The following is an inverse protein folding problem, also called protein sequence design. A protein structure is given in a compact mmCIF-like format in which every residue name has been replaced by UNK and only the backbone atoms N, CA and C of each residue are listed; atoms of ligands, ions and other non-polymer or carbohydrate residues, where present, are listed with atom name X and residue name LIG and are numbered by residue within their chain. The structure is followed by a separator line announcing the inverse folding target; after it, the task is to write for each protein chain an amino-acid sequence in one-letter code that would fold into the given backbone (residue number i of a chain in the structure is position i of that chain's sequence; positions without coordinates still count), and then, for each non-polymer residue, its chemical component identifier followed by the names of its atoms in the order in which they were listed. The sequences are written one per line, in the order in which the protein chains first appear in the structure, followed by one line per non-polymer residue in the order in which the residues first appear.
data_IF_750236626645
#
_entry.id   IF_750236626645
#
_cell.length_a   1.000
_cell.length_b   1.000
_cell.length_c   1.000
_cell.angle_alpha   90.00
_cell.angle_beta   90.00
_cell.angle_gamma   90.00
#
_symmetry.space_group_name_H-M   'P 1'
#
loop_
_entity.id
_entity.type
_entity.pdbx_description
1 polymer ?
#
# COMPACT_ATOMS: atom_id res chain seq x y z
N UNK A 1 19.42 -13.33 4.07
CA UNK A 1 19.51 -15.06 3.52
C UNK A 1 19.17 -15.54 5.06
N UNK A 2 19.90 -15.34 6.06
CA UNK A 2 19.59 -16.02 7.34
C UNK A 2 18.35 -16.65 7.54
N UNK A 3 17.40 -15.64 7.66
CA UNK A 3 15.85 -15.84 8.12
C UNK A 3 14.90 -16.81 7.12
N UNK A 4 15.70 -16.43 5.97
CA UNK A 4 14.49 -17.16 4.55
C UNK A 4 13.95 -18.61 5.01
N UNK A 5 15.16 -19.42 4.98
CA UNK A 5 15.22 -20.72 5.31
C UNK A 5 14.44 -21.06 6.91
N UNK A 6 14.49 -19.84 7.61
CA UNK A 6 13.15 -20.05 8.88
C UNK A 6 12.15 -19.40 8.59
N UNK A 7 11.33 -19.41 7.58
CA UNK A 7 10.03 -19.04 6.82
C UNK A 7 9.85 -17.10 6.79
N UNK A 8 10.63 -16.79 7.12
CA UNK A 8 10.72 -15.04 7.73
C UNK A 8 11.12 -14.57 6.01
N UNK A 9 9.91 -13.30 5.27
CA UNK A 9 10.13 -13.07 3.84
C UNK A 9 10.66 -11.42 4.83
N UNK A 10 11.20 -11.17 3.48
CA UNK A 10 11.82 -9.33 3.30
C UNK A 10 11.18 -8.68 2.15
N UNK A 11 10.61 -7.92 2.12
CA UNK A 11 10.21 -6.82 1.30
C UNK A 11 10.58 -5.63 1.67
N UNK A 12 10.73 -4.38 0.70
CA UNK A 12 11.24 -2.96 0.33
C UNK A 12 9.71 -2.74 0.28
N UNK A 13 9.04 -1.68 0.91
CA UNK A 13 8.14 -0.89 0.29
C UNK A 13 8.35 1.01 -0.21
N UNK A 14 8.50 0.76 -1.14
CA UNK A 14 8.76 2.26 -1.82
C UNK A 14 7.17 3.06 -1.51
N UNK A 15 6.94 4.04 -0.83
CA UNK A 15 6.11 4.84 -0.75
C UNK A 15 6.14 6.20 -0.90
N UNK A 16 7.31 6.63 -1.81
CA UNK A 16 7.86 8.08 -2.20
C UNK A 16 6.84 8.49 -3.27
N UNK A 17 6.34 10.21 -3.09
CA UNK A 17 5.55 10.50 -4.01
C UNK A 17 6.55 11.09 -4.91
N UNK A 18 7.75 10.60 -4.98
CA UNK A 18 8.97 11.58 -5.80
C UNK A 18 9.91 10.72 -6.86
N UNK A 19 9.43 9.54 -6.65
CA UNK A 19 10.67 8.29 -7.37
C UNK A 19 10.27 7.77 -8.31
N UNK A 20 10.70 7.90 -9.41
CA UNK A 20 10.25 6.94 -10.66
C UNK A 20 10.48 5.64 -9.92
N UNK A 21 9.66 5.05 -11.15
CA UNK A 21 10.39 3.67 -11.22
C UNK A 21 11.37 3.38 -11.99
N UNK A 22 11.64 3.84 -12.67
CA UNK A 22 13.27 3.73 -13.35
C UNK A 22 14.32 4.34 -12.65
N UNK A 23 14.30 5.24 -11.69
CA UNK A 23 14.80 5.73 -10.14
C UNK A 23 15.53 4.77 -9.19
N UNK A 24 14.37 3.69 -8.82
CA UNK A 24 14.22 2.41 -7.94
C UNK A 24 15.10 1.88 -8.49
N UNK A 25 14.83 0.96 -9.72
CA UNK A 25 15.75 0.28 -10.33
C UNK A 25 16.99 0.48 -10.66
N UNK A 26 17.81 1.51 -10.97
CA UNK A 26 18.49 2.18 -11.10
C UNK A 26 19.38 2.15 -9.48
N UNK A 27 18.66 2.70 -8.56
CA UNK A 27 19.33 2.70 -7.08
C UNK A 27 19.70 1.35 -6.90
N UNK A 28 18.57 0.04 -6.87
CA UNK A 28 18.63 -1.22 -6.52
C UNK A 28 19.68 -1.73 -6.92
N UNK A 29 20.61 -1.68 -8.57
CA UNK A 29 21.24 -2.14 -9.08
C UNK A 29 22.49 -1.24 -8.54
N UNK A 30 22.57 -0.21 -7.83
CA UNK A 30 23.31 0.67 -7.43
C UNK A 30 24.00 -0.03 -6.37
N UNK A 31 23.06 -0.07 -5.09
CA UNK A 31 23.20 -0.63 -4.15
C UNK A 31 23.01 -1.87 -3.52
N UNK A 32 22.63 -2.77 -4.71
CA UNK A 32 23.05 -4.34 -5.14
C UNK A 32 21.87 -5.05 -4.10
N UNK A 33 20.68 -4.25 -4.17
CA UNK A 33 19.41 -4.49 -3.45
C UNK A 33 18.98 -5.79 -3.82
N UNK A 34 19.14 -6.85 -3.24
CA UNK A 34 18.28 -8.20 -3.59
C UNK A 34 17.21 -8.37 -2.91
N UNK A 35 16.84 -7.77 -2.25
CA UNK A 35 15.27 -7.87 -2.00
C UNK A 35 13.77 -7.30 -2.64
N UNK A 36 13.08 -7.99 -2.87
CA UNK A 36 11.96 -7.35 -3.74
C UNK A 36 11.85 -5.88 -2.78
N UNK A 37 11.22 -5.28 -4.38
CA UNK A 37 10.86 -3.61 -3.88
C UNK A 37 9.58 -3.89 -4.41
N UNK A 38 8.48 -3.34 -3.47
CA UNK A 38 7.21 -2.94 -3.69
C UNK A 38 7.21 -1.67 -3.89
N UNK A 39 6.44 -1.02 -5.16
CA UNK A 39 6.52 0.00 -5.50
C UNK A 39 4.81 0.70 -5.02
N UNK A 40 4.67 1.40 -4.02
CA UNK A 40 3.16 2.07 -3.77
C UNK A 40 2.76 2.82 -4.30
N UNK A 41 2.89 3.42 -5.64
CA UNK A 41 2.63 4.84 -5.84
C UNK A 41 1.32 5.35 -5.51
N UNK A 42 0.52 4.58 -5.08
CA UNK A 42 -0.91 5.49 -4.00
C UNK A 42 -0.73 5.54 -2.97
N UNK A 43 0.26 5.43 -2.44
CA UNK A 43 0.66 5.03 -0.77
C UNK A 43 -0.09 4.61 0.59
N UNK A 44 -0.90 3.79 -0.74
CA UNK A 44 -2.37 2.94 -0.17
C UNK A 44 -1.85 1.93 1.31
N UNK A 45 -0.92 1.45 1.19
CA UNK A 45 -0.32 0.21 1.85
C UNK A 45 0.11 1.01 2.66
N UNK A 46 1.29 2.14 2.62
CA UNK A 46 1.94 3.40 3.57
C UNK A 46 0.99 3.39 4.70
N UNK A 47 0.29 4.02 3.93
CA UNK A 47 -0.83 5.01 5.07
C UNK A 47 -1.83 3.09 5.75
N UNK A 48 -2.48 2.29 4.88
CA UNK A 48 -2.86 1.45 5.82
C UNK A 48 -2.28 1.23 7.41
N UNK A 49 -0.91 1.00 7.23
CA UNK A 49 -0.08 0.46 8.20
C UNK A 49 0.37 1.68 8.58
N UNK A 50 -0.19 2.66 8.51
CA UNK A 50 0.55 3.88 9.01
C UNK A 50 1.80 4.34 9.35
N UNK A 51 2.32 4.37 8.23
CA UNK A 51 4.19 4.41 8.45
C UNK A 51 4.11 5.93 8.51
N UNK A 52 5.09 6.27 8.62
CA UNK A 52 5.76 7.64 9.13
C UNK A 52 7.08 7.90 8.71
N UNK A 53 7.47 6.91 8.74
CA UNK A 53 9.06 6.88 8.07
C UNK A 53 9.69 6.30 6.95
N UNK A 54 10.79 7.12 6.26
CA UNK A 54 11.36 6.12 5.10
C UNK A 54 11.81 4.91 5.73
N UNK A 55 12.21 4.88 7.48
CA UNK A 55 13.43 3.82 7.84
C UNK A 55 12.82 3.26 8.38
N UNK A 56 11.60 2.87 8.58
CA UNK A 56 10.78 2.38 9.45
C UNK A 56 10.27 0.61 8.98
N UNK A 57 10.85 -0.26 9.78
CA UNK A 57 10.37 -1.70 9.55
C UNK A 57 9.49 -2.22 10.78
N UNK A 58 8.76 -3.66 9.74
CA UNK A 58 7.69 -4.54 10.28
C UNK A 58 7.93 -5.27 10.40
N UNK A 59 7.41 -5.82 12.07
CA UNK A 59 7.70 -7.05 11.50
C UNK A 59 5.86 -8.05 12.25
N UNK A 60 5.74 -8.44 11.09
CA UNK A 60 4.08 -9.11 10.36
C UNK A 60 4.08 -10.62 10.31
N UNK A 61 3.34 -10.74 11.23
CA UNK A 61 2.71 -12.61 11.70
C UNK A 61 1.67 -12.80 10.53
N UNK A 62 1.87 -13.11 9.77
CA UNK A 62 1.09 -13.37 8.26
C UNK A 62 -0.29 -14.33 8.25
N UNK A 63 -0.32 -15.23 9.87
CA UNK A 63 -1.17 -16.42 10.12
C UNK A 63 -3.03 -15.09 10.83
N UNK A 64 -2.79 -14.14 10.98
CA UNK A 64 -3.02 -13.23 11.75
C UNK A 64 -3.23 -11.95 11.32
N UNK A 65 -1.88 -11.45 11.03
CA UNK A 65 -1.81 -9.94 10.25
C UNK A 65 -1.69 -8.86 11.07
N UNK A 66 -0.95 -9.56 12.83
CA UNK A 66 -0.69 -8.71 13.72
C UNK A 66 0.81 -8.40 13.29
N UNK A 67 0.91 -7.00 13.41
CA UNK A 67 2.24 -6.20 13.51
C UNK A 67 2.91 -6.54 14.71
N UNK A 68 3.94 -7.21 14.73
CA UNK A 68 4.67 -7.69 16.35
C UNK A 68 5.59 -6.57 16.93
N UNK A 69 6.02 -6.11 15.74
CA UNK A 69 7.16 -5.02 16.13
C UNK A 69 6.92 -4.03 14.90
N UNK A 70 7.48 -2.75 15.44
CA UNK A 70 7.57 -1.82 14.57
C UNK A 70 8.57 -0.85 14.98
N UNK A 71 9.73 -0.22 13.89
CA UNK A 71 10.36 0.91 14.40
C UNK A 71 11.77 0.55 13.33
N UNK A 72 13.09 0.92 13.84
CA UNK A 72 14.59 0.56 13.18
C UNK A 72 14.74 -0.65 12.88
N UNK A 73 15.40 -1.06 12.04
CA UNK A 73 16.05 -2.18 11.69
C UNK A 73 17.44 -2.39 12.39
N UNK A 74 18.12 -1.32 13.09
CA UNK A 74 19.12 -1.19 14.04
C UNK A 74 19.20 0.26 14.98
N UNK A 75 20.37 0.73 15.73
CA UNK A 75 20.56 1.73 16.08
C UNK A 75 21.61 2.39 15.25
N UNK A 76 21.79 2.11 14.13
CA UNK A 76 23.20 3.16 13.55
C UNK A 76 22.88 4.28 13.10
N UNK A 77 21.50 4.08 12.66
CA UNK A 77 20.97 5.78 12.16
C UNK A 77 19.92 6.57 13.25
N UNK A 78 20.56 7.35 13.89
CA UNK A 78 19.66 8.09 14.32
C UNK A 78 19.78 9.57 13.88
N UNK A 79 18.76 11.17 14.36
CA UNK A 79 18.56 11.83 13.58
C UNK A 79 19.49 12.85 13.86
N UNK A 80 20.80 12.39 14.65
CA UNK A 80 21.93 13.22 14.88
C UNK A 80 23.08 12.56 14.77
N UNK A 81 23.02 10.94 14.79
CA UNK A 81 24.18 10.35 14.68
C UNK A 81 24.23 8.75 13.84
N UNK A 82 25.30 9.02 12.82
CA UNK A 82 25.86 7.63 12.64
C UNK A 82 26.88 6.52 13.08
N UNK A 83 26.54 5.67 13.12
CA UNK A 83 27.15 4.59 13.91
C UNK A 83 28.09 3.67 12.71
N UNK A 84 29.12 3.51 13.22
CA UNK A 84 29.66 2.58 12.23
C UNK A 84 29.11 1.10 12.40
N UNK A 85 29.34 0.88 13.56
CA UNK A 85 28.47 -0.83 14.36
C UNK A 85 27.70 -0.66 14.86
N UNK A 86 26.29 -1.28 14.43
CA UNK A 86 25.32 -1.52 15.33
C UNK A 86 25.58 -2.20 16.91
N UNK A 87 25.17 -1.64 17.90
CA UNK A 87 25.10 -1.79 19.38
C UNK A 87 23.85 -2.55 19.86
N UNK A 88 23.03 -2.40 19.33
CA UNK A 88 21.28 -2.79 19.40
C UNK A 88 21.18 -3.22 17.90
N UNK A 89 19.78 -4.09 17.81
CA UNK A 89 19.14 -4.65 16.73
C UNK A 89 18.08 -5.17 16.60
N UNK A 90 16.66 -4.32 17.29
CA UNK A 90 15.38 -4.43 17.99
C UNK A 90 14.81 -5.33 16.70
N UNK A 91 14.77 -5.26 15.56
CA UNK A 91 14.51 -5.64 14.72
C UNK A 91 14.58 -7.02 14.56
N UNK A 92 15.83 -7.58 14.91
CA UNK A 92 16.28 -8.67 14.96
C UNK A 92 16.47 -9.38 16.27
N UNK A 93 16.11 -9.11 17.20
CA UNK A 93 15.96 -9.10 18.33
C UNK A 93 14.36 -9.81 18.50
N UNK A 94 12.95 -8.95 17.66
CA UNK A 94 12.08 -9.21 17.57
C UNK A 94 11.54 -10.08 16.67
N UNK A 95 12.53 -10.62 15.74
CA UNK A 95 12.31 -11.68 14.75
C UNK A 95 13.08 -12.84 15.41
N UNK A 96 13.85 -13.01 16.35
CA UNK A 96 14.84 -14.34 17.14
C UNK A 96 13.80 -14.38 17.69
N UNK A 97 12.84 -13.71 18.77
CA UNK A 97 11.83 -14.07 19.85
C UNK A 97 10.79 -14.37 19.30
N UNK A 98 10.08 -14.33 18.12
CA UNK A 98 9.04 -14.58 17.38
C UNK A 98 9.73 -16.51 17.20
N UNK A 99 10.41 -16.31 16.46
CA UNK A 99 11.12 -17.71 15.82
C UNK A 99 11.36 -18.87 17.23
N UNK A 100 11.76 -17.97 18.46
CA UNK A 100 11.64 -18.94 19.33
C UNK A 100 10.28 -19.20 20.20
N UNK A 101 9.17 -18.80 19.88
CA UNK A 101 7.75 -18.67 20.23
C UNK A 101 8.03 -17.90 21.78
N UNK A 102 8.86 -16.99 21.81
CA UNK A 102 9.03 -15.89 22.85
C UNK A 102 8.05 -14.65 22.82
N UNK A 103 7.58 -14.25 24.41
CA UNK A 103 7.48 -12.59 23.85
C UNK A 103 8.30 -11.61 23.70
N UNK A 104 8.05 -11.23 22.58
CA UNK A 104 8.68 -9.86 22.56
C UNK A 104 8.78 -8.63 22.95
N UNK A 105 10.25 -8.33 23.76
CA UNK A 105 10.40 -7.60 24.99
C UNK A 105 10.10 -6.16 24.30
N UNK A 106 10.49 -5.55 23.61
CA UNK A 106 11.12 -4.54 22.42
C UNK A 106 10.23 -4.68 21.31
N UNK A 107 8.64 -4.04 21.06
CA UNK A 107 7.60 -3.77 20.16
C UNK A 107 7.72 -2.92 19.23
N UNK A 108 8.34 -1.76 19.48
CA UNK A 108 8.25 -0.79 19.19
C UNK A 108 9.63 0.04 19.42
N UNK A 109 9.66 1.35 18.37
CA UNK A 109 11.41 1.78 18.55
C UNK A 109 11.24 2.97 17.77
N UNK A 110 11.85 3.92 17.71
CA UNK A 110 11.73 5.19 17.18
C UNK A 110 12.51 4.66 15.12
N UNK A 111 11.90 4.70 14.58
CA UNK A 111 12.20 4.41 13.21
C UNK A 111 13.46 5.60 12.68
N UNK A 112 14.26 6.07 12.32
CA UNK A 112 14.96 6.88 11.63
C UNK A 112 14.58 7.27 10.10
N UNK A 113 15.01 8.42 9.57
CA UNK A 113 14.57 8.46 8.07
C UNK A 113 13.53 9.73 7.46
N UNK A 114 13.21 10.04 6.53
CA UNK A 114 12.79 11.61 7.05
C UNK A 114 10.83 10.89 6.99
N UNK A 115 10.51 11.82 7.09
CA UNK A 115 8.91 11.74 7.06
C UNK A 115 8.26 11.38 5.48
N UNK A 116 7.51 10.12 5.90
CA UNK A 116 6.16 9.97 4.53
C UNK A 116 5.85 11.18 4.06
N UNK A 117 6.30 11.90 2.75
CA UNK A 117 4.88 12.94 2.65
C UNK A 117 3.77 12.06 2.10
N UNK A 118 2.52 12.73 2.51
CA UNK A 118 1.18 12.08 1.38
C UNK A 118 0.49 13.01 1.01
N UNK A 119 1.05 13.80 0.07
CA UNK A 119 0.42 14.87 -0.78
C UNK A 119 -1.50 14.69 -0.85
N UNK A 120 -1.45 13.57 -2.14
CA UNK A 120 -3.18 13.50 -2.14
C UNK A 120 -3.86 13.07 -0.98
N UNK A 121 -3.58 12.40 -0.30
CA UNK A 121 -4.57 12.26 1.06
C UNK A 121 -4.72 13.51 2.02
N UNK A 122 -3.57 14.26 2.15
CA UNK A 122 -3.82 15.75 2.86
C UNK A 122 -4.25 16.58 2.34
N UNK A 123 -4.35 16.58 0.89
CA UNK A 123 -4.83 17.97 -0.06
C UNK A 123 -7.12 17.05 -0.24
N UNK A 124 -7.28 16.11 0.45
CA UNK A 124 -8.59 15.45 0.47
C UNK A 124 -8.90 15.51 1.82
N UNK A 125 -8.09 15.67 2.97
CA UNK A 125 -8.47 15.99 4.30
C UNK A 125 -9.59 16.80 4.39
N UNK A 126 -10.70 16.95 5.09
CA UNK A 126 -11.74 17.61 5.10
C UNK A 126 -12.38 17.81 4.14
N UNK A 127 -12.64 17.65 2.74
CA UNK A 127 -13.04 17.40 1.19
C UNK A 127 -14.11 16.15 1.59
N UNK A 128 -15.14 16.29 0.65
CA UNK A 128 -16.01 15.06 0.86
C UNK A 128 -16.11 14.55 -0.38
N UNK A 129 -15.67 13.21 -0.89
CA UNK A 129 -15.79 12.76 -2.09
C UNK A 129 -17.16 12.49 -2.69
N UNK A 130 -18.11 13.06 -3.68
CA UNK A 130 -19.20 12.83 -3.97
C UNK A 130 -19.08 11.66 -5.24
N UNK A 131 -20.60 10.98 -4.69
CA UNK A 131 -20.60 9.75 -5.62
C UNK A 131 -20.96 10.19 -7.28
N UNK A 132 -21.92 11.40 -7.20
CA UNK A 132 -22.62 11.38 -8.12
C UNK A 132 -21.46 12.31 -9.42
N UNK A 133 -20.62 13.38 -8.63
CA UNK A 133 -19.55 14.04 -9.52
C UNK A 133 -18.24 13.32 -9.35
N UNK A 134 -17.41 12.30 -8.63
CA UNK A 134 -16.66 11.51 -8.90
C UNK A 134 -16.34 10.56 -9.33
N UNK A 135 -17.60 9.72 -8.24
CA UNK A 135 -17.41 7.95 -7.93
C UNK A 135 -17.93 7.47 -9.56
N UNK A 136 -19.22 8.13 -9.93
CA UNK A 136 -20.23 7.77 -10.67
C UNK A 136 -19.38 7.64 -12.04
N UNK A 137 -18.25 8.81 -12.78
CA UNK A 137 -18.07 8.66 -14.05
C UNK A 137 -17.03 7.39 -13.96
N UNK A 138 -16.12 7.29 -12.56
CA UNK A 138 -15.21 5.90 -12.78
C UNK A 138 -15.58 4.59 -12.82
N UNK A 139 -17.13 4.42 -12.12
CA UNK A 139 -17.49 3.52 -12.32
C UNK A 139 -17.97 3.26 -13.80
N UNK A 140 -18.49 4.18 -14.20
CA UNK A 140 -19.21 4.09 -15.57
C UNK A 140 -18.12 3.68 -16.97
N UNK A 141 -16.74 4.11 -16.29
CA UNK A 141 -16.13 4.12 -17.67
C UNK A 141 -15.50 2.78 -17.43
N UNK A 142 -15.02 2.43 -16.27
CA UNK A 142 -13.59 1.41 -15.60
C UNK A 142 -14.75 0.02 -15.55
N UNK A 143 -15.85 0.01 -14.97
CA UNK A 143 -16.57 -1.00 -14.17
C UNK A 143 -17.89 -1.00 -14.94
N UNK A 144 -18.87 -0.58 -15.73
CA UNK A 144 -20.10 -0.46 -15.99
C UNK A 144 -19.87 -1.47 -17.01
N UNK A 145 -19.33 -1.93 -18.45
CA UNK A 145 -18.96 -2.06 -19.17
C UNK A 145 -19.33 -3.68 -18.34
N UNK A 146 -18.50 -4.52 -17.93
CA UNK A 146 -18.41 -5.73 -17.33
C UNK A 146 -19.81 -5.56 -16.20
N UNK A 147 -19.96 -4.98 -15.40
CA UNK A 147 -20.85 -5.01 -14.24
C UNK A 147 -22.23 -3.97 -14.94
N UNK A 148 -22.66 -4.37 -15.81
CA UNK A 148 -24.14 -3.97 -16.26
C UNK A 148 -25.41 -5.08 -16.18
N UNK A 149 -26.25 -5.23 -16.34
CA UNK A 149 -27.60 -5.86 -16.36
C UNK A 149 -27.40 -7.17 -17.65
N UNK A 150 -26.84 -8.35 -17.33
CA UNK A 150 -26.94 -9.48 -18.43
C UNK A 150 -25.43 -9.30 -18.98
N UNK A 151 -23.98 -8.59 -18.48
CA UNK A 151 -22.88 -8.63 -18.78
C UNK A 151 -22.28 -9.77 -18.06
N UNK A 152 -21.08 -9.52 -17.97
CA UNK A 152 -20.12 -10.87 -17.91
C UNK A 152 -19.51 -10.99 -16.13
N UNK A 153 -20.15 -9.43 -15.72
CA UNK A 153 -19.78 -9.25 -13.96
C UNK A 153 -20.80 -10.13 -13.33
N UNK A 154 -20.76 -10.85 -12.16
CA UNK A 154 -21.66 -10.88 -11.02
C UNK A 154 -22.83 -10.17 -11.18
N UNK A 155 -22.98 -9.05 -10.72
CA UNK A 155 -23.85 -7.67 -10.39
C UNK A 155 -23.86 -7.20 -11.06
N UNK A 156 -24.22 -5.60 -11.44
CA UNK A 156 -24.99 -4.89 -11.85
C UNK A 156 -24.41 -3.69 -10.80
N UNK A 157 -23.42 -3.05 -11.61
CA UNK A 157 -23.86 -1.59 -10.59
C UNK A 157 -24.38 -0.09 -11.27
N UNK A 158 -25.89 -0.96 -10.94
CA UNK A 158 -27.12 0.21 -11.97
C UNK A 158 -27.01 1.16 -10.78
N UNK A 159 -26.79 1.64 -10.05
CA UNK A 159 -27.10 2.89 -9.31
C UNK A 159 -26.72 3.14 -7.84
N UNK A 160 -26.26 3.95 -7.44
CA UNK A 160 -25.65 4.45 -6.03
C UNK A 160 -25.52 3.50 -4.77
N UNK A 161 -27.31 2.92 -4.53
CA UNK A 161 -27.31 2.20 -3.46
C UNK A 161 -26.45 0.61 -3.60
N UNK A 162 -26.30 0.76 -5.13
CA UNK A 162 -25.67 -0.79 -5.18
C UNK A 162 -24.22 -0.84 -5.00
N UNK A 163 -23.95 0.53 -5.82
CA UNK A 163 -22.07 0.41 -5.81
C UNK A 163 -22.19 0.71 -4.06
N UNK A 164 -22.76 1.42 -3.64
CA UNK A 164 -22.44 1.46 -1.82
C UNK A 164 -22.72 0.56 -1.33
N UNK A 165 -23.53 -0.60 -1.42
CA UNK A 165 -23.49 -1.86 -1.04
C UNK A 165 -22.37 -3.21 -1.40
N UNK A 166 -21.60 -2.35 -2.35
CA UNK A 166 -20.05 -3.37 -2.97
C UNK A 166 -19.03 -2.76 -2.19
N UNK A 167 -19.20 -1.93 -1.78
CA UNK A 167 -18.07 -0.81 -1.26
C UNK A 167 -16.76 -1.46 -0.38
N UNK A 168 -17.22 -2.70 0.62
CA UNK A 168 -15.92 -3.29 1.40
C UNK A 168 -15.83 -3.92 0.37
N UNK A 169 -16.38 -5.03 -0.37
CA UNK A 169 -15.64 -5.62 -1.71
C UNK A 169 -14.98 -4.76 -2.59
N UNK A 170 -15.54 -3.96 -2.77
CA UNK A 170 -14.48 -2.75 -4.48
C UNK A 170 -13.37 -2.48 -3.18
N UNK A 171 -13.42 -2.53 -1.94
CA UNK A 171 -11.86 -2.18 -1.63
C UNK A 171 -11.01 -2.98 -1.47
N UNK A 172 -11.43 -4.32 -0.78
CA UNK A 172 -10.47 -5.28 -1.05
C UNK A 172 -10.30 -5.72 -2.84
N UNK A 173 -11.08 -5.65 -3.87
CA UNK A 173 -10.29 -6.40 -5.00
C UNK A 173 -10.02 -4.85 -6.01
N UNK A 174 -9.72 -3.76 -5.18
CA UNK A 174 -8.72 -2.91 -5.82
C UNK A 174 -7.21 -2.81 -5.18
N UNK A 175 -7.41 -3.29 -3.87
CA UNK A 175 -6.18 -3.45 -3.18
C UNK A 175 -4.98 -4.25 -3.42
N UNK A 176 -6.20 -5.38 -3.88
CA UNK A 176 -5.23 -6.95 -4.47
C UNK A 176 -5.85 -6.88 -6.09
N UNK A 177 -5.76 -5.65 -6.65
CA UNK A 177 -6.06 -5.35 -8.37
C UNK A 177 -6.38 -6.94 -8.64
N UNK A 178 -7.52 -7.02 -8.10
CA UNK A 178 -8.24 -8.54 -8.67
C UNK A 178 -9.32 -7.55 -9.47
N UNK A 179 -9.66 -6.30 -9.97
CA UNK A 179 -10.57 -5.12 -10.38
C UNK A 179 -9.98 -4.10 -10.44
N UNK A 180 -9.96 -3.43 -11.70
CA UNK A 180 -10.79 -3.93 -13.05
C UNK A 180 -9.50 -5.43 -13.24
N UNK A 181 -10.43 -6.19 -14.15
CA UNK A 181 -9.10 -7.71 -14.07
C UNK A 181 -7.99 -7.32 -15.99
N UNK A 182 -7.29 -5.94 -15.30
CA UNK A 182 -6.60 -5.39 -16.58
C UNK A 182 -5.12 -5.72 -15.88
N UNK A 183 -4.71 -6.75 -16.66
CA UNK A 183 -3.21 -7.33 -16.30
C UNK A 183 -2.13 -6.28 -17.23
N UNK A 184 -2.33 -5.89 -18.44
CA UNK A 184 -1.70 -5.29 -19.21
C UNK A 184 -0.96 -4.03 -18.20
N UNK A 185 0.42 -4.23 -18.21
CA UNK A 185 1.61 -3.21 -17.65
C UNK A 185 1.69 -1.73 -18.23
N UNK A 186 1.25 -0.73 -17.64
CA UNK A 186 1.33 0.78 -18.40
C UNK A 186 2.40 0.90 -18.35
N UNK A 187 3.59 0.69 -18.14
CA UNK A 187 4.99 0.75 -19.04
C UNK A 187 5.15 -0.01 -20.41
N UNK A 188 4.42 -0.84 -20.69
CA UNK A 188 4.96 -1.42 -21.86
C UNK A 188 3.62 -1.46 -22.92
N UNK A 189 3.68 -0.65 -23.80
CA UNK A 189 2.56 -0.35 -24.95
C UNK A 189 0.91 0.61 -24.80
N UNK A 190 0.59 0.87 -25.81
CA UNK A 190 -0.76 1.76 -25.65
C UNK A 190 -1.66 1.05 -25.91
N UNK A 191 -2.53 0.89 -25.05
CA UNK A 191 -4.18 -0.24 -24.82
C UNK A 191 -5.31 0.77 -25.36
N UNK A 192 -6.24 0.88 -26.41
CA UNK A 192 -7.14 1.46 -27.16
C UNK A 192 -8.13 1.24 -26.11
N UNK A 193 -8.62 0.05 -24.99
CA UNK A 193 -9.89 0.25 -23.86
C UNK A 193 -8.83 -0.50 -22.72
N UNK A 194 -8.28 0.59 -22.49
CA UNK A 194 -7.73 0.32 -20.60
C UNK A 194 -8.36 0.70 -19.54
N UNK A 195 -8.40 -0.38 -19.06
CA UNK A 195 -9.47 -0.36 -17.89
C UNK A 195 -8.96 -0.62 -16.85
N UNK A 196 -7.57 -0.38 -17.16
CA UNK A 196 -6.96 0.07 -15.35
C UNK A 196 -7.01 1.72 -15.13
N UNK A 197 -7.03 1.52 -13.41
CA UNK A 197 -7.45 2.87 -12.89
C UNK A 197 -5.53 3.36 -12.64
N UNK A 198 -6.45 4.58 -12.95
CA UNK A 198 -4.68 5.94 -12.68
C UNK A 198 -4.78 5.61 -11.25
N UNK A 199 -3.32 5.87 -10.36
CA UNK A 199 -3.48 6.12 -9.23
C UNK A 199 -4.58 6.91 -8.43
N UNK A 200 -5.03 8.21 -8.99
CA UNK A 200 -6.13 9.20 -8.60
C UNK A 200 -6.90 8.06 -8.43
N UNK A 201 -7.54 7.78 -9.62
CA UNK A 201 -8.73 7.01 -9.68
C UNK A 201 -8.75 6.48 -8.45
N UNK A 202 -8.13 5.32 -8.06
CA UNK A 202 -8.06 4.25 -7.43
C UNK A 202 -8.25 4.84 -5.72
N UNK A 203 -6.99 6.21 -5.60
CA UNK A 203 -7.11 6.87 -4.30
C UNK A 203 -8.40 7.70 -4.41
N UNK A 204 -9.28 8.11 -5.56
CA UNK A 204 -10.35 8.55 -5.16
C UNK A 204 -11.50 7.70 -4.35
N UNK A 205 -11.33 6.31 -5.18
CA UNK A 205 -12.68 5.11 -5.04
C UNK A 205 -12.08 4.65 -3.67
N UNK A 206 -11.15 4.51 -3.12
CA UNK A 206 -10.43 4.04 -1.95
C UNK A 206 -10.92 5.22 -0.79
N UNK A 207 -10.47 6.61 -0.53
CA UNK A 207 -11.28 7.61 0.20
C UNK A 207 -12.45 7.47 0.14
N UNK A 208 -13.03 7.40 -0.96
CA UNK A 208 -14.89 7.70 -1.13
C UNK A 208 -15.11 6.54 -0.08
N UNK A 209 -14.81 5.10 0.12
CA UNK A 209 -14.68 3.86 0.81
C UNK A 209 -14.99 4.31 2.27
N UNK A 210 -13.76 4.99 2.31
CA UNK A 210 -13.07 5.35 3.69
C UNK A 210 -14.04 6.58 4.55
N UNK A 211 -14.46 7.81 3.66
CA UNK A 211 -16.05 8.28 4.17
C UNK A 211 -16.47 8.19 4.42
N UNK A 212 -17.56 6.29 4.23
CA UNK A 212 -18.48 6.62 4.91
C UNK A 212 -19.21 5.86 3.25
N UNK A 213 -19.11 5.72 2.09
CA UNK A 213 -19.71 6.59 1.00
C UNK A 213 -20.83 7.55 0.75
N UNK A 214 -20.40 8.52 1.07
CA UNK A 214 -20.81 9.72 0.44
C UNK A 214 -21.82 9.63 -0.37
N UNK A 215 -23.39 10.28 -1.04
CA UNK A 215 -24.17 10.45 -1.75
C UNK A 215 -23.90 10.90 -3.25
N UNK A 216 -23.09 12.86 -2.06
CA UNK A 216 -23.08 14.10 -2.55
C UNK A 216 -24.82 14.39 -2.75
N UNK A 217 -24.99 15.83 -3.70
CA UNK A 217 -25.95 15.89 -3.93
C UNK A 217 -25.70 16.00 -5.61
#
# INVERSE_FOLDING_TARGET
KEYASKGIRFWMLNASDQDERSDLAEEALEYKVSLPILDDTTQEVARSLNIDRTGEALLIDTSNWNILFRGAIDDRLSYEKEKAKASDTPLKNAIDDFLANRSIEVSHTEAPGCLIHYPTWKEREGKEISYSQQIAPIIQEKCADCHLKGGIGPFAFSSYRKVRGWSDMMREVLMTRRMPPWQADPHHGNFSQDLSLTPEEKQTLLHWIEQGTPRGE
#
